data_IF_217870658557
#
_entry.id   IF_217870658557
#
_cell.length_a   1.000
_cell.length_b   1.000
_cell.length_c   1.000
_cell.angle_alpha   90.00
_cell.angle_beta   90.00
_cell.angle_gamma   90.00
#
_symmetry.space_group_name_H-M   'P 1'
#
loop_
_entity.id
_entity.type
_entity.pdbx_description
1 polymer ?
#
# COMPACT_ATOMS: atom_id res chain seq x y z
N UNK A 1 14.13 16.57 -8.07
CA UNK A 1 12.84 17.15 -7.60
C UNK A 1 11.54 16.92 -8.04
N UNK A 2 10.70 16.29 -7.00
CA UNK A 2 8.78 16.14 -7.17
C UNK A 2 9.04 17.04 -8.55
N UNK A 3 7.57 16.40 -9.23
CA UNK A 3 7.14 17.08 -10.36
C UNK A 3 5.24 17.37 -9.91
N UNK A 4 5.31 16.26 -10.37
CA UNK A 4 3.54 15.77 -9.84
C UNK A 4 3.56 14.59 -9.18
N UNK A 5 2.21 14.16 -8.69
CA UNK A 5 1.65 13.01 -8.53
C UNK A 5 0.10 12.44 -8.71
N UNK A 6 -0.46 11.75 -8.85
CA UNK A 6 -1.60 10.87 -8.59
C UNK A 6 -2.07 11.52 -7.81
N UNK A 7 -3.90 12.54 -8.03
CA UNK A 7 -4.21 12.94 -7.14
C UNK A 7 -5.33 12.08 -6.30
N UNK A 8 -6.49 12.56 -5.51
CA UNK A 8 -7.75 11.77 -5.20
C UNK A 8 -8.33 11.93 -6.28
N UNK A 9 -9.77 10.87 -6.47
CA UNK A 9 -10.80 11.06 -7.09
C UNK A 9 -11.22 12.53 -7.51
N UNK A 10 -11.58 13.40 -7.21
CA UNK A 10 -11.82 14.87 -6.93
C UNK A 10 -10.86 15.94 -7.07
N UNK A 11 -9.45 15.65 -7.59
CA UNK A 11 -8.46 16.38 -8.10
C UNK A 11 -7.59 16.48 -6.77
N UNK A 12 -7.79 16.28 -5.93
CA UNK A 12 -7.04 17.43 -4.35
C UNK A 12 -5.74 16.31 -4.22
N UNK A 13 -4.60 16.96 -3.50
CA UNK A 13 -3.77 16.43 -2.94
C UNK A 13 -3.93 15.71 -1.86
N UNK A 14 -4.86 16.69 -0.66
CA UNK A 14 -4.89 15.41 0.45
C UNK A 14 -5.43 14.12 1.04
N UNK A 15 -6.17 13.85 -0.57
CA UNK A 15 -6.60 12.09 -0.50
C UNK A 15 -5.84 11.48 -1.69
N UNK A 16 -4.62 12.08 -2.05
CA UNK A 16 -3.69 11.16 -2.71
C UNK A 16 -2.44 10.34 -2.10
N UNK A 17 -3.19 9.28 -2.00
CA UNK A 17 -2.81 8.27 -1.19
C UNK A 17 -3.15 6.69 -0.82
N UNK A 18 -2.11 5.73 -0.64
CA UNK A 18 -2.82 4.50 -0.64
C UNK A 18 -1.75 4.13 1.09
N UNK A 19 -2.74 2.84 1.08
CA UNK A 19 -2.52 2.25 2.16
C UNK A 19 -1.88 0.81 1.99
N UNK A 20 -0.62 1.00 3.27
CA UNK A 20 0.15 -0.15 3.67
C UNK A 20 -0.45 -0.17 4.75
N UNK A 21 -0.67 -2.10 4.77
CA UNK A 21 -1.50 -3.14 5.28
C UNK A 21 -0.95 -3.96 5.88
N UNK A 22 -1.06 -4.20 7.45
CA UNK A 22 -0.65 -5.30 8.39
C UNK A 22 -1.59 -6.07 8.69
N UNK A 23 -1.78 -7.64 7.81
CA UNK A 23 -3.12 -8.47 7.57
C UNK A 23 -2.66 -9.89 8.33
N UNK A 24 -4.03 -10.48 8.25
CA UNK A 24 -3.87 -11.76 9.52
C UNK A 24 -4.58 -12.63 8.69
N UNK A 25 -4.59 -14.40 9.35
CA UNK A 25 -5.65 -14.80 8.34
C UNK A 25 -6.94 -14.41 9.05
N UNK A 26 -8.19 -13.85 8.73
CA UNK A 26 -10.01 -13.57 9.21
C UNK A 26 -10.17 -14.05 10.42
N UNK A 27 -10.06 -15.69 10.50
CA UNK A 27 -10.04 -16.92 11.47
C UNK A 27 -9.12 -17.24 12.69
N UNK A 28 -7.85 -15.73 12.73
CA UNK A 28 -7.20 -15.41 13.70
C UNK A 28 -7.08 -14.01 14.22
N UNK A 29 -7.82 -13.19 13.57
CA UNK A 29 -7.80 -11.71 13.65
C UNK A 29 -8.28 -11.40 15.67
N UNK A 30 -9.05 -12.45 16.26
CA UNK A 30 -9.69 -12.20 17.77
C UNK A 30 -7.67 -12.14 18.45
N UNK A 31 -6.94 -12.61 18.38
CA UNK A 31 -5.51 -12.68 19.13
C UNK A 31 -4.94 -11.70 18.65
N UNK A 32 -5.57 -10.41 17.94
CA UNK A 32 -5.06 -9.33 17.47
C UNK A 32 -5.75 -8.20 17.82
N UNK A 33 -6.61 -8.36 18.95
CA UNK A 33 -7.79 -7.49 19.57
C UNK A 33 -6.98 -6.73 21.12
N UNK A 34 -7.09 -5.40 20.66
CA UNK A 34 -6.64 -4.64 21.67
C UNK A 34 -7.63 -3.16 22.09
N UNK A 35 -8.09 -3.71 23.21
CA UNK A 35 -9.48 -2.42 23.95
C UNK A 35 -8.59 -1.30 24.39
N UNK A 36 -6.97 -1.28 24.37
CA UNK A 36 -6.47 -0.01 24.93
C UNK A 36 -6.14 0.44 23.76
N UNK A 37 -6.62 0.10 22.44
CA UNK A 37 -6.07 0.72 21.47
C UNK A 37 -7.51 1.51 20.66
N UNK A 38 -6.91 2.53 20.31
CA UNK A 38 -8.06 3.05 19.56
C UNK A 38 -8.83 2.50 18.57
N UNK A 39 -8.34 1.89 17.53
CA UNK A 39 -8.39 1.23 16.25
C UNK A 39 -9.17 -0.17 16.81
N UNK A 40 -9.01 -0.24 18.29
CA UNK A 40 -9.26 -2.36 18.58
C UNK A 40 -8.36 -2.88 18.13
N UNK A 41 -7.28 -3.06 17.55
CA UNK A 41 -6.61 -3.68 17.17
C UNK A 41 -4.91 -3.16 17.66
N UNK A 42 -3.81 -4.21 17.60
CA UNK A 42 -2.78 -3.77 18.00
C UNK A 42 -1.57 -5.06 17.44
N UNK A 43 -0.49 -4.27 16.67
CA UNK A 43 0.55 -5.37 16.50
C UNK A 43 1.49 -6.05 17.39
N UNK A 44 0.78 -5.34 18.76
CA UNK A 44 1.97 -6.32 19.73
C UNK A 44 2.16 -7.89 20.26
N UNK A 45 1.07 -8.83 18.63
CA UNK A 45 1.01 -10.11 19.06
C UNK A 45 1.77 -10.63 17.94
N UNK A 46 2.51 -9.68 17.06
CA UNK A 46 3.32 -10.29 15.87
C UNK A 46 4.77 -11.16 15.97
N UNK A 47 4.98 -10.23 17.26
CA UNK A 47 6.56 -10.89 17.55
C UNK A 47 6.50 -12.33 17.95
N UNK A 48 7.44 -13.07 16.87
CA UNK A 48 8.05 -14.79 17.00
C UNK A 48 6.90 -15.06 16.31
N UNK A 49 5.74 -14.42 15.67
CA UNK A 49 5.33 -15.16 13.95
C UNK A 49 6.11 -15.33 12.86
N UNK A 50 5.37 -16.13 11.74
CA UNK A 50 5.89 -15.88 10.50
C UNK A 50 5.56 -14.56 9.85
N UNK A 51 6.26 -13.90 9.27
CA UNK A 51 6.39 -12.58 8.64
C UNK A 51 6.66 -12.96 6.87
N UNK A 52 5.63 -12.11 6.39
CA UNK A 52 5.54 -12.01 4.64
C UNK A 52 5.38 -10.13 4.04
N UNK A 53 6.41 -10.23 3.94
CA UNK A 53 7.07 -8.45 3.23
C UNK A 53 7.12 -8.70 1.74
N UNK A 54 6.95 -7.81 1.15
CA UNK A 54 7.07 -7.65 -0.39
C UNK A 54 8.10 -7.53 -0.85
N UNK A 55 9.34 -6.53 -0.25
CA UNK A 55 11.10 -6.73 -0.67
C UNK A 55 11.28 -5.52 0.42
N UNK A 56 12.63 -5.79 0.91
CA UNK A 56 13.38 -4.64 1.36
C UNK A 56 13.56 -3.33 1.39
N UNK A 57 13.25 -2.71 -0.44
CA UNK A 57 13.27 -1.70 -0.68
C UNK A 57 11.77 -1.22 -0.75
N UNK A 58 10.45 -1.50 -0.62
CA UNK A 58 9.33 -1.80 -0.67
C UNK A 58 8.74 -0.73 0.13
N UNK A 59 7.87 0.60 0.43
CA UNK A 59 7.58 1.74 0.96
C UNK A 59 6.80 0.84 1.67
N UNK A 60 5.44 0.52 0.84
CA UNK A 60 4.06 0.03 2.06
C UNK A 60 4.35 -1.02 2.44
N UNK A 61 5.15 -2.52 1.47
CA UNK A 61 5.37 -3.95 1.79
C UNK A 61 6.50 -4.06 2.83
N UNK A 62 7.37 -2.63 3.54
CA UNK A 62 8.33 -3.53 4.07
C UNK A 62 8.79 -2.38 4.98
N UNK A 63 8.97 -0.81 4.71
CA UNK A 63 9.27 0.52 5.61
C UNK A 63 8.03 0.74 6.03
N UNK A 64 7.10 1.34 5.72
CA UNK A 64 6.10 1.54 6.51
C UNK A 64 5.65 0.67 7.65
N UNK A 65 5.60 -0.59 7.58
CA UNK A 65 5.08 -1.55 8.43
C UNK A 65 6.40 -1.68 9.38
N UNK A 66 7.57 -1.56 8.45
CA UNK A 66 8.51 -2.06 9.50
C UNK A 66 8.95 -0.80 11.02
N UNK A 67 8.66 0.25 10.57
CA UNK A 67 8.80 1.67 11.39
C UNK A 67 7.54 1.68 12.07
N UNK A 68 6.10 0.77 11.90
CA UNK A 68 5.14 1.19 12.98
C UNK A 68 5.57 -0.38 13.77
N UNK A 69 6.22 -1.73 13.48
CA UNK A 69 6.92 -2.33 13.79
C UNK A 69 7.71 -1.64 15.02
N UNK A 70 8.88 -1.12 14.66
CA UNK A 70 10.01 -0.70 15.31
C UNK A 70 9.24 0.50 16.56
N UNK A 71 8.36 1.05 16.39
CA UNK A 71 7.28 1.90 17.14
C UNK A 71 6.66 0.98 18.19
N UNK A 72 6.31 -0.13 18.00
CA UNK A 72 5.57 -1.01 18.90
C UNK A 72 6.44 -1.45 19.88
N UNK A 73 7.97 -1.53 19.09
CA UNK A 73 9.29 -2.81 20.33
C UNK A 73 10.31 -1.82 20.12
N UNK A 74 10.08 -0.78 20.88
CA UNK A 74 10.96 0.23 20.75
C UNK A 74 12.33 -0.42 21.46
N UNK A 75 12.34 -1.11 22.33
CA UNK A 75 13.48 -1.88 22.98
C UNK A 75 13.68 -3.23 22.68
N UNK A 76 13.22 -3.38 21.66
CA UNK A 76 13.55 -5.07 21.08
C UNK A 76 14.17 -5.19 19.38
N UNK A 77 13.52 -4.02 18.59
CA UNK A 77 13.53 -3.68 17.19
C UNK A 77 14.55 -2.36 17.03
N UNK A 78 15.65 -2.59 16.70
CA UNK A 78 16.79 -1.24 16.91
C UNK A 78 16.70 -0.68 15.50
N UNK A 79 16.32 -1.46 14.41
CA UNK A 79 16.51 -1.40 12.89
C UNK A 79 15.69 -2.15 12.22
N UNK A 80 15.22 -1.62 10.58
CA UNK A 80 14.53 -2.34 9.79
C UNK A 80 15.45 -3.39 9.53
N UNK A 81 16.19 -3.61 9.64
CA UNK A 81 17.58 -4.98 9.09
C UNK A 81 17.26 -6.07 9.74
N UNK A 82 17.08 -5.60 11.23
CA UNK A 82 16.78 -6.60 12.20
C UNK A 82 15.29 -7.22 11.68
N UNK A 83 14.46 -7.07 10.73
CA UNK A 83 12.98 -7.39 10.65
C UNK A 83 13.01 -7.88 9.29
N UNK A 84 14.30 -8.22 8.78
CA UNK A 84 14.62 -9.11 7.12
C UNK A 84 14.67 -10.33 7.31
N UNK A 85 15.75 -10.66 8.36
CA UNK A 85 16.12 -12.02 9.37
C UNK A 85 15.17 -12.90 10.09
N UNK A 86 15.20 -14.23 10.84
CA UNK A 86 15.10 -14.73 11.74
C UNK A 86 15.12 -14.09 13.16
N UNK A 87 14.66 -14.01 13.95
CA UNK A 87 15.08 -13.01 15.64
C UNK A 87 13.97 -12.46 15.86
N UNK A 88 13.08 -11.00 15.65
CA UNK A 88 11.96 -10.93 16.19
C UNK A 88 11.24 -11.44 15.81
N UNK A 89 11.20 -12.14 14.12
CA UNK A 89 10.69 -13.02 14.11
C UNK A 89 10.97 -14.36 13.94
N UNK A 90 9.53 -15.67 13.62
CA UNK A 90 10.49 -16.48 13.40
C UNK A 90 10.59 -17.16 12.46
N UNK A 91 10.28 -16.28 11.23
CA UNK A 91 10.82 -16.94 10.20
C UNK A 91 10.30 -15.16 9.13
N UNK A 92 11.00 -14.45 8.42
CA UNK A 92 10.54 -13.96 7.36
C UNK A 92 10.46 -14.48 6.11
N UNK A 93 9.28 -14.24 5.40
CA UNK A 93 9.47 -14.33 3.58
C UNK A 93 9.25 -12.76 3.14
N UNK A 94 10.14 -12.88 1.31
CA UNK A 94 9.49 -11.98 0.74
C UNK A 94 8.68 -12.38 -0.69
N UNK A 95 7.71 -12.14 -0.57
CA UNK A 95 6.53 -12.52 -1.74
C UNK A 95 6.82 -11.87 -3.16
N UNK A 96 8.32 -10.67 -3.03
CA UNK A 96 8.53 -9.92 -4.70
C UNK A 96 7.76 -9.09 -5.28
N UNK A 97 6.15 -9.40 -4.49
CA UNK A 97 4.95 -8.82 -4.98
C UNK A 97 3.75 -8.54 -4.02
N UNK A 98 3.29 -7.30 -3.97
CA UNK A 98 2.21 -6.78 -3.09
C UNK A 98 1.04 -8.25 -2.88
N UNK A 99 0.86 -8.86 -4.17
CA UNK A 99 0.09 -10.20 -4.30
C UNK A 99 0.77 -10.90 -3.64
N UNK A 100 2.03 -11.45 -4.03
CA UNK A 100 2.70 -12.50 -3.45
C UNK A 100 3.08 -12.56 -2.13
N UNK A 101 2.95 -11.28 -1.49
CA UNK A 101 2.75 -11.35 -0.05
C UNK A 101 1.00 -11.69 0.36
N UNK A 102 0.52 -11.26 -0.16
CA UNK A 102 -0.52 -11.55 0.53
C UNK A 102 -0.59 -13.30 -0.16
N UNK A 103 -1.09 -13.95 -1.07
CA UNK A 103 -0.71 -14.85 -1.10
C UNK A 103 -0.19 -15.72 0.07
N UNK A 104 1.04 -15.58 0.55
CA UNK A 104 2.42 -16.10 1.13
C UNK A 104 1.38 -16.27 2.74
N UNK A 105 0.49 -15.60 2.86
CA UNK A 105 -0.49 -15.16 4.22
C UNK A 105 -1.72 -16.52 4.21
N UNK A 106 -2.30 -16.03 2.74
CA UNK A 106 -3.65 -17.02 2.65
C UNK A 106 -3.48 -18.31 2.24
N UNK A 107 -1.98 -18.68 1.82
CA UNK A 107 -1.40 -19.96 1.86
C UNK A 107 -1.12 -20.97 2.97
N UNK A 108 -0.78 -19.79 4.58
CA UNK A 108 -0.33 -20.05 5.49
C UNK A 108 0.86 -20.41 5.46
N UNK A 109 1.67 -19.75 4.66
CA UNK A 109 3.31 -20.01 5.18
C UNK A 109 3.65 -18.79 5.59
N UNK A 110 3.22 -17.26 5.89
CA UNK A 110 3.11 -16.74 6.87
C UNK A 110 1.76 -16.47 8.12
N UNK A 111 1.81 -16.02 8.98
CA UNK A 111 1.05 -15.83 10.11
C UNK A 111 0.63 -14.17 9.81
N UNK A 112 1.28 -13.62 9.46
CA UNK A 112 1.49 -11.93 9.43
C UNK A 112 1.84 -11.53 8.21
N UNK A 113 1.30 -10.53 7.40
CA UNK A 113 1.75 -10.14 5.84
C UNK A 113 1.73 -8.82 5.90
N UNK A 114 2.21 -8.07 5.35
CA UNK A 114 2.67 -6.25 4.67
C UNK A 114 2.34 -6.09 3.54
N UNK A 115 1.13 -5.63 3.06
CA UNK A 115 0.89 -5.27 1.23
C UNK A 115 0.56 -4.39 1.48
N UNK A 116 0.21 -3.91 0.46
CA UNK A 116 -0.77 -2.84 -0.18
C UNK A 116 -2.39 -2.79 -0.89
N UNK A 117 -3.17 -1.87 -0.78
CA UNK A 117 -4.64 -1.71 -0.91
C UNK A 117 -4.36 -1.99 -2.64
N UNK A 118 -3.48 -0.72 -3.01
CA UNK A 118 -3.70 -0.68 -5.02
C UNK A 118 -3.30 -1.89 -5.64
N UNK A 119 -2.47 -2.72 -5.11
CA UNK A 119 -1.95 -3.86 -6.31
C UNK A 119 -2.59 -5.07 -5.65
N UNK A 120 -3.85 -5.14 -4.55
CA UNK A 120 -4.20 -6.52 -4.26
C UNK A 120 -5.91 -6.56 -4.25
N UNK A 121 -6.29 -4.93 -4.01
CA UNK A 121 -7.54 -5.27 -3.94
C UNK A 121 -8.59 -5.63 -5.27
N UNK A 122 -8.17 -5.69 -6.44
CA UNK A 122 -8.45 -5.89 -7.62
C UNK A 122 -8.89 -7.59 -7.25
N UNK A 123 -8.03 -8.18 -6.82
CA UNK A 123 -8.82 -9.62 -6.62
C UNK A 123 -9.57 -9.77 -5.44
N UNK A 124 -10.22 -8.73 -4.45
CA UNK A 124 -10.78 -9.30 -3.29
C UNK A 124 -11.88 -8.30 -3.53
N UNK A 125 -13.00 -9.54 -2.90
CA UNK A 125 -14.55 -8.26 -2.30
C UNK A 125 -13.73 -7.32 -1.10
N UNK A 126 -14.04 -6.22 -1.99
CA UNK A 126 -13.79 -4.92 -0.77
C UNK A 126 -14.86 -4.65 -0.39
N UNK A 127 -15.02 -4.35 1.25
CA UNK A 127 -15.84 -4.87 2.08
C UNK A 127 -16.88 -3.45 1.97
N UNK A 128 -16.41 -1.78 1.65
CA UNK A 128 -16.83 -0.85 1.21
C UNK A 128 -16.50 -0.11 0.37
N UNK A 129 -17.26 0.71 -0.55
CA UNK A 129 -16.90 1.86 -1.54
C UNK A 129 -15.64 3.29 -0.41
N UNK A 130 -16.30 3.81 0.89
CA UNK A 130 -15.21 4.47 1.27
C UNK A 130 -13.99 3.76 1.81
N UNK A 131 -13.24 4.49 0.76
CA UNK A 131 -11.19 3.65 0.58
C UNK A 131 -10.70 3.94 1.97
N UNK A 132 -10.97 5.04 3.09
CA UNK A 132 -11.06 5.12 4.30
C UNK A 132 -11.24 4.22 5.26
N UNK A 133 -12.49 3.63 5.11
CA UNK A 133 -13.02 2.74 6.10
C UNK A 133 -12.64 1.67 5.53
N UNK A 134 -12.33 1.04 4.41
CA UNK A 134 -12.30 -0.18 3.83
C UNK A 134 -10.50 -0.54 4.18
N UNK A 135 -10.00 0.17 4.24
CA UNK A 135 -8.76 0.32 4.76
C UNK A 135 -8.66 0.56 6.67
N UNK A 136 -9.74 -0.16 7.16
CA UNK A 136 -9.56 0.31 8.92
C UNK A 136 -9.34 -0.86 9.13
N UNK A 137 -8.40 -0.75 10.43
CA UNK A 137 -8.35 -1.83 10.98
C UNK A 137 -9.39 -2.59 11.48
N UNK A 138 -10.07 -3.96 11.29
CA UNK A 138 -10.91 -4.90 11.84
C UNK A 138 -11.77 -5.35 10.65
N UNK A 139 -11.56 -4.55 9.01
CA UNK A 139 -11.79 -4.54 7.66
C UNK A 139 -11.50 -6.19 7.55
N UNK A 140 -12.42 -6.99 6.89
CA UNK A 140 -11.88 -8.31 6.74
C UNK A 140 -12.12 -8.73 5.05
N UNK A 141 -11.74 -9.24 3.76
CA UNK A 141 -11.68 -8.55 2.72
C UNK A 141 -11.28 -10.59 2.31
N UNK A 142 -12.32 -11.38 1.19
CA UNK A 142 -12.10 -12.58 1.09
C UNK A 142 -11.83 -12.56 -0.35
N UNK A 143 -10.75 -13.00 -0.77
CA UNK A 143 -10.65 -13.26 -2.25
C UNK A 143 -11.56 -13.29 -3.11
N UNK A 144 -12.39 -13.07 -4.19
CA UNK A 144 -12.92 -12.90 -5.34
C UNK A 144 -12.94 -14.79 -5.66
N UNK A 145 -14.64 -15.03 -5.85
CA UNK A 145 -14.74 -16.29 -6.86
C UNK A 145 -14.23 -16.15 -8.16
N UNK A 146 -13.34 -16.92 -8.84
CA UNK A 146 -12.96 -16.42 -10.12
C UNK A 146 -11.93 -15.50 -10.12
N UNK A 147 -10.88 -15.49 -8.79
CA UNK A 147 -9.89 -14.00 -9.07
C UNK A 147 -8.91 -14.80 -9.87
N UNK A 148 -8.05 -14.03 -10.81
CA UNK A 148 -6.78 -14.24 -11.77
C UNK A 148 -5.67 -14.33 -10.61
N UNK A 149 -4.37 -15.28 -11.39
CA UNK A 149 -3.45 -15.45 -10.72
C UNK A 149 -2.69 -14.06 -10.42
N UNK A 150 -1.90 -14.11 -8.95
CA UNK A 150 -1.85 -15.18 -8.11
C UNK A 150 -2.73 -16.04 -7.52
N UNK A 151 -3.99 -15.38 -7.28
CA UNK A 151 -5.07 -16.03 -6.44
C UNK A 151 -5.86 -16.32 -6.17
N UNK A 152 -5.62 -16.97 -7.65
CA UNK A 152 -6.50 -18.59 -8.14
C UNK A 152 -6.06 -19.96 -7.45
N UNK A 153 -4.96 -19.40 -6.54
CA UNK A 153 -5.06 -20.77 -5.73
C UNK A 153 -5.46 -20.59 -4.43
N UNK A 154 -5.90 -19.48 -3.71
CA UNK A 154 -6.36 -19.08 -2.89
C UNK A 154 -7.97 -18.26 -2.65
N UNK A 155 -8.68 -18.48 -3.38
CA UNK A 155 -9.98 -18.68 -3.65
C UNK A 155 -10.77 -18.86 -2.41
N UNK A 156 -11.71 -17.94 -2.23
CA UNK A 156 -12.78 -18.68 -0.70
C UNK A 156 -11.92 -17.85 0.76
N UNK A 157 -10.60 -17.56 0.49
CA UNK A 157 -10.03 -17.35 1.56
C UNK A 157 -9.83 -16.15 1.85
N UNK A 158 -9.54 -15.78 3.20
CA UNK A 158 -10.02 -14.26 4.25
C UNK A 158 -8.75 -13.73 4.73
N UNK A 159 -8.41 -12.49 4.94
CA UNK A 159 -7.61 -12.13 5.82
C UNK A 159 -8.63 -10.55 6.53
N UNK A 160 -7.80 -10.45 7.63
CA UNK A 160 -8.29 -9.10 8.19
C UNK A 160 -7.18 -8.07 8.61
N UNK A 161 -7.51 -6.80 8.57
CA UNK A 161 -6.44 -5.95 8.74
C UNK A 161 -6.32 -5.79 10.18
N UNK A 162 -5.31 -5.57 10.50
CA UNK A 162 -4.72 -5.25 12.15
C UNK A 162 -4.37 -3.81 12.41
N UNK A 163 -3.56 -3.52 11.08
CA UNK A 163 -3.02 -2.01 11.35
C UNK A 163 -2.76 -2.07 9.81
N UNK A 164 -3.20 -0.20 10.01
CA UNK A 164 -3.06 0.26 8.50
C UNK A 164 -2.83 1.60 8.25
N UNK A 165 -1.81 1.97 7.42
CA UNK A 165 -1.06 3.32 7.38
C UNK A 165 -1.21 3.89 5.96
N UNK A 166 -1.77 4.97 6.01
CA UNK A 166 -2.06 5.57 4.77
C UNK A 166 -0.23 6.37 4.58
N UNK A 167 -0.12 6.05 3.01
CA UNK A 167 1.33 5.91 2.08
C UNK A 167 1.30 7.19 1.20
N UNK A 168 1.84 8.06 0.80
CA UNK A 168 1.64 9.53 -0.24
C UNK A 168 2.06 8.84 -1.17
N UNK A 169 1.38 9.08 -2.66
CA UNK A 169 1.31 8.63 -3.84
C UNK A 169 2.80 9.24 -4.25
N UNK A 170 3.21 7.94 -5.18
CA UNK A 170 4.95 8.17 -5.28
C UNK A 170 4.75 9.47 -6.57
N UNK A 171 5.58 10.19 -6.79
CA UNK A 171 5.93 10.86 -7.92
C UNK A 171 6.50 11.59 -8.84
N UNK A 172 6.18 11.94 -10.18
CA UNK A 172 6.69 12.01 -11.22
C UNK A 172 7.90 12.97 -10.85
N UNK A 173 9.21 12.36 -10.94
CA UNK A 173 10.46 13.80 -10.69
C UNK A 173 11.14 13.70 -11.73
N UNK A 174 11.60 14.96 -11.56
CA UNK A 174 12.72 15.52 -12.48
C UNK A 174 13.89 15.74 -12.02
N UNK A 175 15.29 15.63 -12.91
CA UNK A 175 16.50 15.89 -12.45
C UNK A 175 16.95 17.23 -12.92
N UNK A 176 16.47 18.21 -11.83
CA UNK A 176 16.84 19.22 -12.17
C UNK A 176 18.39 19.94 -12.43
N UNK A 177 19.11 19.40 -12.09
CA UNK A 177 20.59 19.59 -12.70
C UNK A 177 21.10 19.05 -14.51
N UNK A 178 19.98 18.55 -14.78
CA UNK A 178 20.05 18.18 -16.25
C UNK A 178 18.63 18.84 -17.15
N UNK A 179 17.69 19.02 -16.54
CA UNK A 179 16.60 19.68 -17.45
C UNK A 179 16.84 21.36 -17.06
N UNK A 180 16.79 22.02 -18.11
CA UNK A 180 16.13 23.43 -18.12
C UNK A 180 14.76 23.28 -17.46
N UNK A 181 14.99 25.06 -16.82
CA UNK A 181 13.74 25.35 -16.16
C UNK A 181 12.26 25.31 -17.36
N UNK A 182 12.63 25.98 -18.23
CA UNK A 182 11.64 26.11 -19.36
C UNK A 182 11.13 24.99 -19.83
N UNK A 183 11.54 23.93 -19.47
CA UNK A 183 10.89 22.10 -19.97
C UNK A 183 10.47 21.74 -18.33
N UNK A 184 10.78 22.29 -17.55
CA UNK A 184 10.74 21.46 -16.24
C UNK A 184 9.03 22.52 -16.66
N UNK A 185 8.57 23.72 -16.27
CA UNK A 185 7.42 23.95 -16.52
C UNK A 185 6.44 23.37 -17.37
N UNK A 186 6.79 23.37 -19.24
CA UNK A 186 6.30 22.78 -19.65
C UNK A 186 5.78 21.24 -19.79
N UNK A 187 6.66 20.50 -19.12
CA UNK A 187 6.30 19.04 -18.20
C UNK A 187 5.51 19.28 -17.21
N UNK A 188 5.15 20.57 -16.34
CA UNK A 188 4.57 20.98 -15.32
C UNK A 188 2.82 21.04 -16.14
N UNK A 189 3.02 21.56 -16.78
CA UNK A 189 1.52 22.31 -17.85
C UNK A 189 0.82 21.25 -18.43
N UNK A 190 1.39 20.61 -18.95
CA UNK A 190 1.43 18.99 -20.10
C UNK A 190 1.12 17.98 -19.24
N UNK A 191 1.96 17.91 -18.13
CA UNK A 191 1.51 16.52 -17.42
C UNK A 191 0.05 17.24 -16.50
N UNK A 192 -0.27 18.51 -16.07
CA UNK A 192 -1.38 19.00 -15.48
C UNK A 192 -2.64 19.11 -16.13
N UNK A 193 -2.31 19.01 -17.35
CA UNK A 193 -3.31 19.48 -18.37
C UNK A 193 -4.51 18.85 -18.76
N UNK A 194 -5.64 18.71 -19.00
CA UNK A 194 -7.16 18.34 -18.74
C UNK A 194 -7.01 16.92 -20.12
N UNK A 195 -6.27 17.53 -21.17
CA UNK A 195 -5.88 16.42 -22.06
C UNK A 195 -5.35 15.26 -21.73
N UNK A 196 -3.83 15.55 -20.64
CA UNK A 196 -3.57 14.53 -20.12
C UNK A 196 -4.28 13.96 -19.20
N UNK A 197 -5.11 14.15 -18.19
CA UNK A 197 -6.28 13.74 -17.46
C UNK A 197 -7.11 12.83 -18.50
N UNK A 198 -7.40 13.39 -19.45
CA UNK A 198 -8.82 12.56 -20.26
C UNK A 198 -7.67 11.61 -21.59
N UNK A 199 -6.61 11.49 -21.59
CA UNK A 199 -5.58 10.13 -22.16
C UNK A 199 -6.26 8.99 -21.82
N UNK A 200 -6.87 8.07 -22.25
CA UNK A 200 -7.19 6.45 -21.99
C UNK A 200 -6.02 5.85 -22.10
N UNK A 201 -4.78 6.37 -22.91
CA UNK A 201 -3.81 5.36 -22.46
C UNK A 201 -3.30 5.71 -21.01
N UNK A 202 -3.41 6.53 -20.70
CA UNK A 202 -2.79 7.18 -19.32
C UNK A 202 -3.84 6.85 -18.37
N UNK A 203 -5.16 6.96 -18.42
CA UNK A 203 -6.05 7.12 -17.09
C UNK A 203 -7.06 5.90 -18.02
N UNK A 204 -7.26 4.93 -17.93
CA UNK A 204 -8.87 4.15 -17.98
C UNK A 204 -9.65 4.93 -17.25
N UNK A 205 -11.11 4.64 -18.21
CA UNK A 205 -12.54 4.81 -17.57
C UNK A 205 -12.23 4.15 -16.45
N UNK A 206 -13.01 4.28 -15.32
CA UNK A 206 -13.76 3.24 -14.09
C UNK A 206 -13.89 1.90 -14.39
N UNK A 207 -14.74 2.08 -15.28
CA UNK A 207 -15.75 0.71 -15.93
C UNK A 207 -14.67 0.08 -16.74
N UNK A 208 -13.39 0.03 -17.26
CA UNK A 208 -12.87 -0.13 -18.48
C UNK A 208 -11.96 -1.60 -17.43
N UNK A 209 -11.86 -2.46 -17.50
CA UNK A 209 -11.07 -3.42 -16.84
C UNK A 209 -9.82 -4.05 -18.29
N UNK A 210 -8.80 -4.17 -17.91
CA UNK A 210 -7.86 -4.89 -18.54
C UNK A 210 -7.44 -3.79 -20.34
N UNK A 211 -7.55 -2.08 -19.44
CA UNK A 211 -7.56 -1.19 -20.60
C UNK A 211 -5.73 -1.16 -21.50
N UNK A 212 -4.99 -1.08 -20.57
CA UNK A 212 -3.88 -1.44 -20.41
C UNK A 212 -3.25 0.07 -20.47
N UNK A 213 -4.11 0.87 -19.76
CA UNK A 213 -3.77 2.04 -18.99
C UNK A 213 -2.64 2.12 -17.84
N UNK A 214 -1.85 3.05 -17.18
CA UNK A 214 -1.39 3.08 -15.98
C UNK A 214 -2.16 3.18 -15.21
N UNK A 215 -3.06 3.84 -14.79
CA UNK A 215 -3.95 4.46 -13.72
C UNK A 215 -5.28 4.35 -14.13
N UNK A 216 -5.91 4.24 -13.34
CA UNK A 216 -7.57 4.20 -12.67
C UNK A 216 -8.61 5.69 -13.02
N UNK A 217 -9.55 6.04 -13.18
CA UNK A 217 -10.49 7.28 -13.31
C UNK A 217 -11.36 7.16 -11.97
N UNK A 218 -11.26 5.69 -11.62
CA UNK A 218 -11.83 4.99 -10.24
C UNK A 218 -10.90 5.88 -9.07
N UNK A 219 -9.20 5.53 -9.10
CA UNK A 219 -8.51 5.91 -8.18
C UNK A 219 -8.06 7.32 -7.82
N UNK A 220 -8.10 7.96 -9.42
CA UNK A 220 -7.68 9.39 -9.53
C UNK A 220 -8.14 10.47 -10.66
N UNK A 221 -8.10 11.63 -10.10
CA UNK A 221 -8.56 12.51 -11.51
C UNK A 221 -7.65 12.83 -12.44
N UNK A 222 -6.71 12.58 -12.13
CA UNK A 222 -5.52 13.11 -13.00
C UNK A 222 -3.75 13.21 -11.93
N UNK A 223 -3.07 14.06 -12.55
CA UNK A 223 -2.12 14.14 -12.06
C UNK A 223 -2.29 15.76 -11.39
N UNK A 224 -1.63 16.33 -10.22
CA UNK A 224 -1.48 17.03 -9.33
C UNK A 224 -0.17 17.38 -8.88
N UNK A 225 0.22 19.00 -9.38
CA UNK A 225 1.29 19.15 -8.82
C UNK A 225 2.02 19.35 -7.60
N UNK A 226 3.28 18.63 -7.41
CA UNK A 226 3.48 18.37 -5.66
C UNK A 226 4.79 18.93 -5.32
N UNK A 227 4.62 19.80 -4.15
CA UNK A 227 6.10 20.28 -3.66
C UNK A 227 7.13 18.99 -3.23
N UNK A 228 8.67 19.37 -2.77
CA UNK A 228 9.24 18.93 -2.30
C UNK A 228 9.01 17.95 -0.67
N UNK A 229 8.23 19.37 0.11
CA UNK A 229 7.85 18.96 1.87
C UNK A 229 6.82 18.29 1.59
N UNK A 230 5.96 18.11 0.67
CA UNK A 230 4.84 16.91 0.62
C UNK A 230 4.90 15.64 1.03
N UNK A 231 6.22 15.00 0.83
CA UNK A 231 7.02 14.26 1.16
C UNK A 231 7.87 13.96 2.20
N UNK A 232 8.12 14.53 2.95
CA UNK A 232 9.29 14.68 4.62
C UNK A 232 8.47 13.64 5.08
N UNK A 233 6.91 13.35 5.53
CA UNK A 233 6.43 12.31 6.12
C UNK A 233 7.25 10.87 5.56
N UNK A 234 7.38 10.60 4.43
CA UNK A 234 8.04 9.21 4.00
C UNK A 234 9.47 9.35 3.96
N UNK A 235 10.48 10.62 4.45
CA UNK A 235 11.83 10.98 4.18
C UNK A 235 12.02 10.36 5.70
N UNK A 236 11.43 10.08 6.71
CA UNK A 236 11.73 10.15 7.75
C UNK A 236 11.53 8.65 8.18
N UNK A 237 10.69 8.01 7.51
CA UNK A 237 11.11 6.36 7.94
C UNK A 237 12.31 5.59 7.31
N UNK A 238 12.83 4.77 8.60
CA UNK A 238 13.95 4.18 8.53
C UNK A 238 14.09 3.77 7.53
#
# INVERSE_FOLDING_TARGET
>A
MPLVTTSDTDGKLDGAKYFSRICVPADQMDQYKDDSDPTGYSIKNVKGKRMSFVSATSTSGFKVPSNAIMDAFPDEVASTDELTKPGFFSQVLFGNSHPGSAVNLLQGDADVAAFDDIDVDMYLDVPTDDRDKANSAGQVYNVKDGAAQPFDRVQGKSFGIIQSTPVLNGPIAVNTEVLPQDIIDKLLEGLTSKETASDELLFAPEDVEDSGAVWSLGDTAGFIAVEDSWYDPIRNLA
#
